data_IF_464733298281
#
_entry.id   IF_464733298281
#
_cell.length_a   1.000
_cell.length_b   1.000
_cell.length_c   1.000
_cell.angle_alpha   90.00
_cell.angle_beta   90.00
_cell.angle_gamma   90.00
#
_symmetry.space_group_name_H-M   'P 1'
#
loop_
_entity.id
_entity.type
_entity.pdbx_description
1 polymer ?
#
# COMPACT_ATOMS: atom_id res chain seq x y z
N UNK A 1 -19.29 15.29 32.15
CA UNK A 1 -17.77 16.03 31.08
C UNK A 1 -17.47 14.38 30.90
N UNK A 2 -16.58 13.53 31.79
CA UNK A 2 -16.36 12.21 31.25
C UNK A 2 -16.28 11.33 30.67
N UNK A 3 -17.97 11.16 30.36
CA UNK A 3 -18.65 10.55 29.42
C UNK A 3 -18.16 10.70 28.00
N UNK A 4 -18.79 12.45 27.87
CA UNK A 4 -18.31 12.96 26.36
C UNK A 4 -16.94 12.93 25.75
N UNK A 5 -15.51 12.82 26.98
CA UNK A 5 -14.59 12.43 26.59
C UNK A 5 -14.06 11.75 26.02
N UNK A 6 -14.62 10.11 27.27
CA UNK A 6 -14.63 8.94 26.99
C UNK A 6 -15.10 8.60 25.19
N UNK A 7 -16.36 9.06 25.12
CA UNK A 7 -16.72 9.14 23.69
C UNK A 7 -16.28 9.49 22.27
N UNK A 8 -15.50 10.96 22.90
CA UNK A 8 -14.64 11.41 21.46
C UNK A 8 -13.22 10.65 21.03
N UNK A 9 -12.52 10.06 22.33
CA UNK A 9 -11.58 9.36 22.42
C UNK A 9 -11.99 7.97 21.56
N UNK A 10 -13.31 7.49 21.75
CA UNK A 10 -13.68 5.74 21.92
C UNK A 10 -14.23 6.12 20.51
N UNK A 11 -14.72 6.96 19.96
CA UNK A 11 -15.46 7.12 18.85
C UNK A 11 -14.85 7.54 17.39
N UNK A 12 -13.35 7.92 17.45
CA UNK A 12 -12.28 8.03 16.64
C UNK A 12 -12.42 6.55 16.03
N UNK A 13 -12.99 5.62 15.24
CA UNK A 13 -12.87 4.67 15.00
C UNK A 13 -11.09 5.07 14.75
N UNK A 14 -10.34 3.50 14.65
CA UNK A 14 -9.09 3.49 14.44
C UNK A 14 -8.53 3.22 13.04
N UNK A 15 -9.68 3.56 12.25
CA UNK A 15 -9.63 2.69 10.62
C UNK A 15 -8.77 3.84 10.12
N UNK A 16 -7.54 3.98 9.85
CA UNK A 16 -6.75 4.92 8.67
C UNK A 16 -6.78 4.33 7.47
N UNK A 17 -6.51 5.26 6.34
CA UNK A 17 -6.86 4.82 5.11
C UNK A 17 -6.23 3.68 4.51
N UNK A 18 -5.08 3.30 5.16
CA UNK A 18 -4.80 1.90 4.69
C UNK A 18 -5.94 0.66 5.12
N UNK A 19 -5.91 0.79 6.31
CA UNK A 19 -7.39 -0.27 6.90
C UNK A 19 -8.55 -0.06 5.84
N UNK A 20 -9.32 1.12 5.72
CA UNK A 20 -10.44 1.19 4.89
C UNK A 20 -10.02 0.79 3.29
N UNK A 21 -8.60 1.12 2.75
CA UNK A 21 -8.48 0.49 1.60
C UNK A 21 -8.61 -0.91 1.57
N UNK A 22 -7.89 -1.51 2.59
CA UNK A 22 -7.62 -3.02 2.70
C UNK A 22 -9.10 -3.26 2.78
N UNK A 23 -10.23 -3.17 3.72
CA UNK A 23 -11.29 -3.41 4.07
C UNK A 23 -12.02 -3.41 2.90
N UNK A 24 -11.75 -2.57 1.93
CA UNK A 24 -12.95 -2.48 0.39
C UNK A 24 -11.99 -3.65 0.10
N UNK A 25 -10.75 -4.28 -0.44
CA UNK A 25 -10.12 -5.49 -1.21
C UNK A 25 -10.45 -6.75 -0.30
N UNK A 26 -10.65 -6.51 0.62
CA UNK A 26 -11.34 -7.96 1.57
C UNK A 26 -12.64 -7.89 1.45
N UNK A 27 -13.36 -7.18 1.09
CA UNK A 27 -15.02 -6.95 0.48
C UNK A 27 -15.26 -7.40 -0.97
N UNK A 28 -14.54 -7.20 -1.47
CA UNK A 28 -14.45 -7.74 -3.03
C UNK A 28 -13.84 -9.15 -2.68
N UNK A 29 -13.02 -9.27 -2.37
CA UNK A 29 -12.38 -10.75 -2.13
C UNK A 29 -13.44 -11.73 -1.44
N UNK A 30 -14.66 -11.01 -0.55
CA UNK A 30 -15.43 -12.05 0.02
C UNK A 30 -16.55 -12.60 -0.65
N UNK A 31 -17.01 -11.78 -1.25
CA UNK A 31 -17.87 -11.30 -2.69
C UNK A 31 -17.79 -12.82 -3.57
N UNK A 32 -16.48 -12.51 -4.17
CA UNK A 32 -16.18 -13.68 -5.28
C UNK A 32 -16.01 -15.08 -4.43
N UNK A 33 -15.11 -15.11 -3.61
CA UNK A 33 -15.68 -16.35 -2.48
C UNK A 33 -16.81 -17.58 -2.00
N UNK A 34 -17.89 -16.44 -2.02
CA UNK A 34 -19.12 -16.63 -1.93
C UNK A 34 -19.37 -16.94 -3.20
N UNK A 35 -19.97 -16.04 -4.68
CA UNK A 35 -20.15 -16.80 -5.56
C UNK A 35 -19.79 -17.94 -6.35
N UNK A 36 -18.23 -18.21 -5.80
CA UNK A 36 -17.33 -19.20 -6.15
C UNK A 36 -18.10 -20.54 -5.69
N UNK A 37 -18.29 -20.52 -3.85
CA UNK A 37 -19.27 -21.35 -3.19
C UNK A 37 -20.20 -21.59 -3.33
N UNK A 38 -21.14 -20.86 -3.84
CA UNK A 38 -22.65 -21.15 -4.27
C UNK A 38 -22.91 -21.67 -5.32
N UNK A 39 -22.34 -21.63 -6.43
CA UNK A 39 -22.34 -22.44 -7.37
C UNK A 39 -22.67 -23.66 -7.23
N UNK A 40 -23.28 -24.58 -8.49
CA UNK A 40 -22.99 -26.23 -8.71
C UNK A 40 -22.56 -26.32 -9.87
N UNK A 41 -21.45 -27.41 -9.88
CA UNK A 41 -20.63 -27.47 -8.73
C UNK A 41 -19.82 -26.35 -8.52
N UNK A 42 -19.31 -26.06 -6.79
CA UNK A 42 -18.62 -25.04 -6.62
C UNK A 42 -17.49 -24.30 -7.54
N UNK A 43 -17.24 -23.21 -7.74
CA UNK A 43 -16.44 -22.62 -8.80
C UNK A 43 -14.84 -22.46 -8.29
N UNK A 44 -13.76 -23.67 -8.10
CA UNK A 44 -12.66 -23.33 -7.57
C UNK A 44 -12.04 -22.60 -8.28
N UNK A 45 -12.06 -22.04 -9.70
CA UNK A 45 -11.43 -20.92 -10.38
C UNK A 45 -11.62 -19.51 -9.81
N UNK A 46 -13.02 -19.15 -9.03
CA UNK A 46 -13.33 -18.40 -9.11
C UNK A 46 -12.73 -18.05 -7.17
N UNK A 47 -12.41 -19.60 -6.51
CA UNK A 47 -12.01 -19.18 -5.33
C UNK A 47 -10.57 -19.24 -5.38
N UNK A 48 -10.18 -18.98 -6.55
CA UNK A 48 -8.43 -19.20 -6.68
C UNK A 48 -8.49 -17.47 -6.82
N UNK A 49 -8.89 -16.58 -7.43
CA UNK A 49 -8.70 -15.49 -7.87
C UNK A 49 -8.71 -14.53 -6.41
N UNK A 50 -9.03 -14.42 -5.44
CA UNK A 50 -8.69 -13.55 -4.41
C UNK A 50 -7.37 -13.03 -4.52
N UNK A 51 -6.59 -13.27 -3.99
CA UNK A 51 -4.95 -12.85 -4.35
C UNK A 51 -4.84 -11.93 -5.20
N UNK A 52 -4.88 -12.19 -6.65
CA UNK A 52 -4.63 -11.62 -7.38
C UNK A 52 -5.84 -10.40 -7.76
N UNK A 53 -7.07 -10.58 -6.84
CA UNK A 53 -7.98 -9.26 -6.99
C UNK A 53 -7.40 -8.07 -6.15
N UNK A 54 -6.69 -8.75 -5.08
CA UNK A 54 -6.17 -7.97 -3.80
C UNK A 54 -4.73 -6.90 -4.43
N UNK A 55 -4.34 -8.06 -5.17
CA UNK A 55 -2.92 -7.22 -6.12
C UNK A 55 -3.64 -6.19 -7.28
N UNK A 56 -4.19 -6.18 -8.06
CA UNK A 56 -4.93 -5.98 -8.95
C UNK A 56 -5.26 -4.26 -8.29
N UNK A 57 -6.40 -4.48 -6.92
CA UNK A 57 -6.64 -3.47 -6.63
C UNK A 57 -5.76 -2.47 -5.96
N UNK A 58 -4.86 -3.60 -4.91
CA UNK A 58 -3.70 -2.04 -4.47
C UNK A 58 -2.85 -1.72 -5.37
N UNK A 59 -2.77 -2.69 -6.17
CA UNK A 59 -1.74 -1.83 -7.34
C UNK A 59 -1.89 -0.49 -8.55
N UNK A 60 -3.25 -0.84 -8.56
CA UNK A 60 -4.43 0.35 -9.38
C UNK A 60 -4.49 1.60 -8.02
N UNK A 61 -4.90 1.26 -6.81
CA UNK A 61 -4.98 2.34 -6.21
C UNK A 61 -3.75 3.32 -6.18
N UNK A 62 -2.24 2.34 -5.66
CA UNK A 62 -0.62 3.11 -6.03
C UNK A 62 -0.69 3.77 -7.07
N UNK A 63 -0.94 3.34 -8.06
CA UNK A 63 -1.24 3.68 -9.95
C UNK A 63 -1.41 5.21 -9.96
N UNK A 64 -3.23 4.81 -9.33
CA UNK A 64 -4.06 6.27 -9.08
C UNK A 64 -3.19 7.05 -8.67
N UNK A 65 -3.08 7.06 -7.02
CA UNK A 65 -2.79 8.09 -6.18
C UNK A 65 -1.55 8.61 -6.65
N UNK A 66 -0.66 7.93 -7.22
CA UNK A 66 1.05 8.04 -7.48
C UNK A 66 0.22 8.92 -8.83
N UNK A 67 -0.47 8.72 -9.87
CA UNK A 67 -0.58 9.80 -11.21
C UNK A 67 -0.90 11.09 -10.45
N UNK A 68 -2.21 10.82 -9.77
CA UNK A 68 -2.83 12.22 -8.89
C UNK A 68 -2.07 13.09 -8.11
N UNK A 69 -0.57 12.39 -7.72
CA UNK A 69 -0.12 13.29 -6.93
C UNK A 69 1.39 13.66 -7.82
N UNK A 70 1.55 12.88 -9.24
CA UNK A 70 2.60 13.96 -10.18
C UNK A 70 1.82 15.08 -10.86
N UNK A 71 0.62 14.70 -11.28
CA UNK A 71 -0.46 15.55 -11.78
C UNK A 71 -0.33 16.98 -10.46
N UNK A 72 -0.31 17.06 -9.75
CA UNK A 72 -0.37 17.92 -8.24
C UNK A 72 -1.90 18.32 -7.94
N UNK A 73 -2.97 17.13 -8.28
CA UNK A 73 -4.09 17.20 -8.22
C UNK A 73 -4.49 17.31 -6.27
N UNK A 74 -5.45 18.32 -5.59
CA UNK A 74 -5.24 18.08 -4.57
C UNK A 74 -6.76 17.23 -4.11
N UNK A 75 -6.79 16.43 -3.26
CA UNK A 75 -7.65 15.60 -2.55
C UNK A 75 -8.68 16.04 -2.16
N UNK A 76 -9.89 15.46 -2.46
CA UNK A 76 -11.24 16.05 -2.13
C UNK A 76 -11.27 15.82 -0.82
N UNK A 77 -11.04 15.03 -0.35
CA UNK A 77 -11.08 14.04 1.53
C UNK A 77 -10.30 13.96 2.21
N UNK A 78 -9.92 13.72 3.61
CA UNK A 78 -8.47 13.74 3.90
C UNK A 78 -8.53 12.37 4.04
N UNK A 79 -7.05 12.65 3.66
CA UNK A 79 -5.94 10.84 3.38
C UNK A 79 -4.88 10.83 4.47
N UNK A 80 -5.53 10.13 5.70
CA UNK A 80 -4.53 9.97 6.91
C UNK A 80 -3.84 11.04 7.38
N UNK A 81 -2.61 11.65 7.73
CA UNK A 81 -2.20 12.56 8.52
C UNK A 81 -2.23 13.98 7.49
N UNK A 82 -3.30 13.97 6.26
CA UNK A 82 -3.07 15.04 5.35
C UNK A 82 -4.70 15.40 5.01
N UNK A 83 -4.73 16.75 5.06
CA UNK A 83 -6.05 17.48 5.62
C UNK A 83 -6.64 17.45 4.18
N UNK A 84 -8.17 17.67 3.96
CA UNK A 84 -8.83 18.10 2.55
C UNK A 84 -7.73 19.11 1.66
N UNK A 85 -7.51 19.06 0.81
CA UNK A 85 -7.17 20.26 -0.28
C UNK A 85 -5.76 20.03 -0.28
N UNK A 86 -4.86 19.34 0.41
CA UNK A 86 -3.68 19.16 0.07
C UNK A 86 -3.65 18.23 -1.19
N UNK A 87 -2.25 18.36 -1.86
CA UNK A 87 -1.95 17.59 -2.69
C UNK A 87 -1.96 16.20 -2.65
N UNK A 88 -2.01 14.77 -2.96
CA UNK A 88 -1.44 13.67 -3.41
C UNK A 88 -0.83 13.32 -3.20
N UNK A 89 0.12 12.69 -2.28
CA UNK A 89 1.02 12.10 -2.08
C UNK A 89 1.30 10.61 -2.48
N UNK A 90 2.61 10.57 -2.93
CA UNK A 90 2.86 8.97 -3.27
C UNK A 90 2.48 7.87 -2.22
N UNK A 91 1.32 7.07 -2.59
CA UNK A 91 0.60 6.31 -1.76
C UNK A 91 1.29 5.08 -1.03
N UNK A 92 2.78 4.85 -1.07
CA UNK A 92 3.83 4.19 -0.31
C UNK A 92 3.72 5.23 0.75
N UNK A 93 4.05 6.51 0.72
CA UNK A 93 4.44 7.19 2.31
C UNK A 93 2.86 6.79 2.81
N UNK A 94 1.64 7.01 2.55
CA UNK A 94 0.66 6.81 3.26
C UNK A 94 0.31 5.52 4.24
N UNK A 95 0.84 4.31 3.20
CA UNK A 95 1.19 3.16 3.73
C UNK A 95 1.86 3.06 4.73
N UNK A 96 3.13 3.87 4.64
CA UNK A 96 4.29 3.62 5.76
C UNK A 96 4.12 4.41 7.21
N UNK A 97 2.95 5.36 6.92
CA UNK A 97 2.57 6.12 7.93
C UNK A 97 1.49 5.55 8.66
N UNK A 98 0.52 4.98 8.11
CA UNK A 98 -0.54 4.21 8.70
C UNK A 98 0.18 3.24 9.20
N UNK A 99 0.60 2.18 8.65
CA UNK A 99 1.06 0.89 9.33
C UNK A 99 2.36 0.87 10.40
N UNK A 100 2.81 2.16 10.44
CA UNK A 100 3.61 1.93 11.24
C UNK A 100 3.11 3.16 12.32
N UNK A 101 2.57 3.93 12.50
CA UNK A 101 1.48 4.89 13.46
C UNK A 101 0.62 3.80 14.20
N UNK A 102 -0.27 3.45 13.49
CA UNK A 102 -1.37 2.28 13.97
C UNK A 102 -0.44 1.05 14.34
N UNK A 103 -0.40 0.14 13.29
CA UNK A 103 -0.22 -0.97 13.80
C UNK A 103 0.98 -0.98 14.22
N UNK A 104 1.77 -0.26 14.29
CA UNK A 104 3.42 -0.69 14.82
C UNK A 104 3.29 0.61 16.24
N UNK A 105 2.28 0.41 16.94
CA UNK A 105 1.85 1.93 18.25
C UNK A 105 2.62 3.18 18.04
N UNK A 106 3.21 3.70 16.80
CA UNK A 106 4.21 4.98 17.21
C UNK A 106 3.38 5.75 17.26
N UNK A 107 2.17 5.66 17.15
CA UNK A 107 0.79 7.21 16.72
C UNK A 107 1.42 8.44 15.91
N UNK A 108 1.30 9.84 16.56
CA UNK A 108 1.28 10.91 15.57
C UNK A 108 2.67 11.36 15.67
N UNK A 109 3.35 11.11 16.94
CA UNK A 109 5.02 11.32 16.69
C UNK A 109 5.68 11.16 15.37
N UNK A 110 5.14 9.97 15.13
CA UNK A 110 5.88 9.18 13.94
C UNK A 110 5.13 9.51 12.68
N UNK A 111 4.08 10.29 12.38
CA UNK A 111 3.52 10.79 11.59
C UNK A 111 4.66 11.99 11.21
N UNK A 112 4.54 12.87 12.32
CA UNK A 112 5.09 13.98 12.09
C UNK A 112 6.46 14.29 11.43
N UNK A 113 7.15 12.97 12.29
CA UNK A 113 8.27 13.21 11.93
C UNK A 113 8.83 12.31 10.41
N UNK A 114 7.97 11.85 10.30
CA UNK A 114 8.20 11.21 8.67
C UNK A 114 7.63 12.57 7.94
N UNK A 115 6.70 13.04 8.02
CA UNK A 115 6.41 14.11 7.39
C UNK A 115 7.15 15.60 6.87
N UNK A 116 7.69 15.39 8.82
CA UNK A 116 9.06 16.68 8.07
C UNK A 116 10.17 15.93 7.38
N UNK A 117 10.69 14.67 7.56
CA UNK A 117 11.90 14.32 6.33
C UNK A 117 11.47 14.53 5.15
N UNK A 118 9.96 14.16 4.56
CA UNK A 118 9.25 13.82 3.91
C UNK A 118 9.44 15.25 2.90
N UNK A 119 9.21 16.23 3.44
CA UNK A 119 9.50 17.22 3.03
C UNK A 119 11.08 18.60 3.30
N UNK A 120 11.63 17.38 3.72
CA UNK A 120 12.96 18.01 3.88
C UNK A 120 14.14 17.12 2.84
N UNK A 121 13.59 16.00 2.45
CA UNK A 121 14.32 15.91 1.65
C UNK A 121 13.97 14.83 -0.11
N UNK A 122 14.39 16.00 -0.96
CA UNK A 122 13.70 15.74 -2.14
C UNK A 122 14.67 13.60 -2.81
N UNK A 123 15.52 13.32 -2.25
CA UNK A 123 16.23 12.08 -2.23
C UNK A 123 14.71 10.79 -1.70
N UNK A 124 14.39 11.60 -0.58
CA UNK A 124 12.83 10.46 0.24
C UNK A 124 11.86 10.76 -0.70
N UNK A 125 11.37 11.88 -0.98
CA UNK A 125 10.17 12.18 -2.09
C UNK A 125 10.69 11.29 -3.16
N UNK A 126 11.77 11.08 -3.88
CA UNK A 126 11.96 9.98 -4.78
C UNK A 126 12.28 8.76 -4.46
N UNK A 127 12.33 8.36 -3.56
CA UNK A 127 12.71 6.90 -3.04
C UNK A 127 10.96 6.48 -2.69
N UNK A 128 9.90 7.24 -1.90
CA UNK A 128 8.53 7.10 -1.65
C UNK A 128 7.74 6.88 -3.41
N UNK A 129 7.89 7.90 -4.37
CA UNK A 129 7.54 7.70 -5.10
C UNK A 129 8.05 6.34 -6.35
N UNK A 130 9.43 5.99 -6.31
CA UNK A 130 9.78 5.19 -6.84
C UNK A 130 9.14 3.69 -6.54
N UNK A 131 9.17 3.58 -5.09
CA UNK A 131 8.36 2.33 -4.34
C UNK A 131 7.46 2.19 -4.23
N UNK A 132 6.23 3.63 -4.84
CA UNK A 132 5.17 3.76 -5.01
C UNK A 132 4.26 3.23 -7.10
N UNK A 133 6.07 3.17 -7.53
CA UNK A 133 5.25 2.79 -8.79
C UNK A 133 6.39 1.59 -9.22
N UNK A 134 6.77 1.12 -8.06
CA UNK A 134 7.25 -0.42 -8.06
C UNK A 134 6.15 -1.47 -8.03
N UNK A 135 5.51 -1.04 -6.40
CA UNK A 135 4.90 -1.63 -5.90
C UNK A 135 3.03 -1.32 -6.73
N UNK A 136 2.82 -0.71 -7.48
CA UNK A 136 1.89 0.14 -8.33
C UNK A 136 1.47 -1.11 -9.15
N UNK A 137 2.47 -0.70 -10.23
CA UNK A 137 2.51 -1.33 -11.53
C UNK A 137 3.06 -2.58 -11.22
N UNK A 138 3.92 -3.10 -10.27
CA UNK A 138 4.05 -4.38 -10.13
C UNK A 138 2.96 -5.44 -9.77
N UNK A 139 2.00 -4.84 -8.85
CA UNK A 139 0.98 -5.41 -8.65
C UNK A 139 0.23 -5.87 -9.25
N UNK A 140 0.03 -4.76 -10.04
CA UNK A 140 -1.20 -4.38 -11.13
C UNK A 140 -0.46 -5.17 -12.64
N UNK A 141 -0.02 -5.88 -13.00
CA UNK A 141 0.83 -6.61 -13.50
C UNK A 141 0.82 -8.21 -13.24
N UNK A 142 1.04 -8.08 -12.45
CA UNK A 142 0.93 -9.58 -11.65
C UNK A 142 -0.28 -10.19 -11.42
N UNK A 143 -1.13 -9.39 -11.31
CA UNK A 143 -2.31 -9.41 -10.90
C UNK A 143 -3.26 -9.69 -12.17
N UNK A 144 -2.66 -9.18 -12.81
CA UNK A 144 -3.39 -9.78 -14.56
C UNK A 144 -3.26 -10.75 -14.90
N UNK A 145 -1.85 -10.76 -14.74
CA UNK A 145 -1.17 -12.15 -15.29
C UNK A 145 -1.65 -13.31 -14.35
N UNK A 146 -1.78 -13.30 -13.68
CA UNK A 146 -2.50 -14.27 -13.02
C UNK A 146 -4.04 -14.54 -13.00
N UNK A 147 -4.70 -13.40 -13.03
CA UNK A 147 -5.79 -14.01 -13.63
C UNK A 147 -5.98 -14.51 -14.60
N UNK A 148 -5.05 -13.74 -15.85
CA UNK A 148 -5.08 -14.67 -16.96
C UNK A 148 -4.71 -16.10 -17.33
N UNK A 149 -3.72 -16.42 -16.01
CA UNK A 149 -3.52 -17.74 -16.20
C UNK A 149 -4.13 -18.51 -15.57
N UNK A 150 -5.07 -18.35 -14.55
CA UNK A 150 -6.08 -19.06 -14.20
C UNK A 150 -7.64 -19.28 -14.73
N UNK A 151 -7.36 -18.43 -15.62
CA UNK A 151 -9.10 -18.78 -16.71
C UNK A 151 -8.29 -19.42 -17.57
N UNK A 152 -7.16 -19.77 -17.92
CA UNK A 152 -6.35 -20.28 -18.99
C UNK A 152 -6.24 -22.28 -18.55
N UNK A 153 -5.68 -21.97 -17.26
CA UNK A 153 -5.09 -23.51 -17.30
C UNK A 153 -6.05 -24.52 -16.82
N UNK A 154 -5.91 -26.06 -17.86
CA UNK A 154 -7.25 -26.94 -17.55
C UNK A 154 -7.19 -27.38 -16.35
N UNK A 155 -6.50 -27.60 -15.55
CA UNK A 155 -6.22 -28.40 -14.41
C UNK A 155 -7.07 -27.20 -13.13
N UNK A 156 -8.19 -27.22 -12.87
CA UNK A 156 -8.75 -26.14 -11.55
C UNK A 156 -8.04 -26.46 -9.95
N UNK A 157 -7.50 -27.47 -9.81
CA UNK A 157 -6.63 -28.18 -8.58
C UNK A 157 -5.40 -27.21 -8.62
N UNK A 158 -4.73 -26.92 -9.47
CA UNK A 158 -3.64 -26.97 -10.14
C UNK A 158 -4.22 -25.24 -10.24
N UNK A 159 -4.64 -24.61 -10.87
CA UNK A 159 -5.04 -23.51 -10.86
C UNK A 159 -5.21 -23.10 -9.04
N UNK A 160 -5.99 -23.49 -8.65
CA UNK A 160 -6.55 -23.01 -6.76
C UNK A 160 -4.90 -22.87 -6.24
N UNK A 161 -4.30 -23.87 -6.31
CA UNK A 161 -2.50 -23.72 -5.79
C UNK A 161 -2.42 -22.86 -6.18
N UNK A 162 -2.07 -22.69 -7.88
CA UNK A 162 -1.23 -21.27 -8.29
C UNK A 162 -1.69 -19.87 -7.79
N UNK A 163 -3.27 -20.09 -7.76
CA UNK A 163 -3.90 -18.32 -6.97
C UNK A 163 -3.41 -18.12 -5.58
N UNK A 164 -3.51 -19.02 -5.22
CA UNK A 164 -3.14 -18.93 -3.19
C UNK A 164 -1.61 -18.87 -3.54
N UNK A 165 -0.62 -19.46 -4.02
CA UNK A 165 0.96 -19.73 -3.60
C UNK A 165 1.27 -18.75 -4.67
N UNK A 166 1.49 -18.25 -5.75
CA UNK A 166 1.86 -17.41 -6.34
C UNK A 166 2.48 -15.70 -6.08
N UNK A 167 0.90 -15.61 -5.11
CA UNK A 167 1.11 -13.73 -4.92
C UNK A 167 1.87 -13.59 -3.20
N UNK A 168 2.03 -14.52 -2.32
CA UNK A 168 2.42 -14.93 -1.28
C UNK A 168 4.20 -15.03 -2.02
N UNK A 169 4.77 -15.52 -2.91
CA UNK A 169 5.91 -15.44 -2.85
C UNK A 169 6.08 -14.32 -3.76
N UNK A 170 5.53 -13.65 -4.24
CA UNK A 170 5.73 -12.44 -5.63
C UNK A 170 5.70 -11.51 -4.56
N UNK A 171 4.67 -11.67 -3.45
CA UNK A 171 5.10 -10.36 -2.22
C UNK A 171 6.28 -10.31 -1.14
N UNK A 172 6.09 -11.82 -1.29
CA UNK A 172 7.46 -12.46 -0.08
C UNK A 172 9.12 -11.31 -0.55
N UNK A 173 9.50 -11.57 -2.21
CA UNK A 173 10.23 -11.22 -2.88
C UNK A 173 10.04 -9.47 -3.57
N UNK A 174 8.64 -9.07 -3.35
CA UNK A 174 9.36 -7.94 -3.72
C UNK A 174 8.91 -6.96 -2.89
N UNK A 175 9.13 -7.47 -1.06
CA UNK A 175 9.36 -6.49 0.29
C UNK A 175 11.07 -7.01 0.53
N UNK A 176 11.46 -8.07 0.33
CA UNK A 176 12.76 -8.38 -0.15
C UNK A 176 13.72 -7.42 -1.00
N UNK A 177 13.36 -7.09 -2.01
CA UNK A 177 13.61 -6.22 -3.31
C UNK A 177 13.51 -4.89 -2.49
N UNK A 178 12.65 -4.35 -1.57
CA UNK A 178 11.99 -3.12 -1.31
C UNK A 178 13.21 -2.49 0.13
N UNK A 179 13.01 -3.75 1.07
CA UNK A 179 14.01 -3.54 1.68
C UNK A 179 15.77 -2.80 1.76
N UNK A 180 15.93 -3.95 0.68
CA UNK A 180 17.60 -3.56 0.86
C UNK A 180 17.57 -2.38 -0.39
N UNK A 181 16.43 -2.43 -1.03
CA UNK A 181 16.53 -0.82 -1.59
C UNK A 181 16.36 0.68 -0.72
N UNK A 182 15.37 0.28 0.09
CA UNK A 182 15.14 1.35 0.64
C UNK A 182 16.35 1.51 2.02
N UNK A 183 16.80 0.56 2.40
CA UNK A 183 18.28 0.90 3.11
C UNK A 183 19.45 1.13 2.65
N UNK A 184 19.68 0.84 1.10
CA UNK A 184 20.67 2.06 0.37
C UNK A 184 20.60 3.10 0.09
N UNK A 185 18.85 3.50 -0.42
CA UNK A 185 19.12 4.99 -0.55
C UNK A 185 18.83 5.80 0.52
N UNK A 186 18.48 5.62 1.93
CA UNK A 186 18.66 5.79 2.85
C UNK A 186 20.08 6.25 3.56
N UNK A 187 20.97 5.03 3.21
CA UNK A 187 22.29 5.42 3.54
C UNK A 187 23.06 6.37 2.53
N UNK A 188 22.12 6.36 1.69
CA UNK A 188 23.13 7.26 0.16
C UNK A 188 22.47 8.95 0.90
N UNK A 189 21.36 8.91 1.08
CA UNK A 189 20.66 10.17 1.60
C UNK A 189 21.31 10.79 2.81
N UNK A 190 21.68 9.28 3.79
CA UNK A 190 22.28 9.82 5.03
C UNK A 190 24.19 10.52 5.16
N UNK A 191 24.70 9.64 3.94
CA UNK A 191 26.23 10.28 3.59
C UNK A 191 25.90 12.04 3.01
N UNK A 192 25.07 12.09 2.36
CA UNK A 192 25.07 13.32 1.29
C UNK A 192 24.82 14.50 2.23
N UNK A 193 23.93 13.98 3.43
CA UNK A 193 23.70 14.79 4.01
C UNK A 193 24.60 15.29 4.81
N UNK A 194 25.46 14.63 5.79
CA UNK A 194 26.65 14.55 6.44
C UNK A 194 28.23 14.91 5.47
N UNK A 195 27.73 15.18 4.19
CA UNK A 195 28.73 16.20 3.30
C UNK A 195 28.45 17.62 2.86
N UNK A 196 27.12 17.60 2.84
CA UNK A 196 26.41 18.87 2.72
C UNK A 196 27.22 20.29 4.01
N UNK A 197 26.86 19.05 5.16
CA UNK A 197 27.43 19.84 6.38
C UNK A 197 28.60 20.12 6.35
N UNK A 198 29.74 19.35 6.23
CA UNK A 198 31.10 20.04 6.05
C UNK A 198 31.29 20.97 4.89
N UNK A 199 31.08 20.66 3.69
CA UNK A 199 30.97 21.92 2.74
C UNK A 199 30.71 23.58 3.74
N UNK A 200 29.46 23.81 4.42
CA UNK A 200 29.03 24.49 5.16
C UNK A 200 29.69 24.94 5.83
N UNK A 201 30.42 24.44 6.58
CA UNK A 201 31.53 24.20 7.66
C UNK A 201 32.79 24.62 7.45
N UNK A 202 33.22 24.82 6.70
CA UNK A 202 34.44 25.27 5.88
C UNK A 202 34.19 26.74 4.80
#
# INVERSE_FOLDING_TARGET
MTRLVLTYVFFHAQLDFFHWNYLLGFVLVTIIIVIGLTREPPSVRMTALPPSILLVQVGLTLVIVGTLAKLRVRQPFPVSSMPTGSVFRPGVLVIIEDIAAVDGGRGTAYRSALMERYAASKRFQRLMEDLSWFWGFGGLVMGIILICVLASVGSKTFAFGLGWTVPWIWAGTWAVITTYWAKSALREEALTWAKTQKVVAV
#
